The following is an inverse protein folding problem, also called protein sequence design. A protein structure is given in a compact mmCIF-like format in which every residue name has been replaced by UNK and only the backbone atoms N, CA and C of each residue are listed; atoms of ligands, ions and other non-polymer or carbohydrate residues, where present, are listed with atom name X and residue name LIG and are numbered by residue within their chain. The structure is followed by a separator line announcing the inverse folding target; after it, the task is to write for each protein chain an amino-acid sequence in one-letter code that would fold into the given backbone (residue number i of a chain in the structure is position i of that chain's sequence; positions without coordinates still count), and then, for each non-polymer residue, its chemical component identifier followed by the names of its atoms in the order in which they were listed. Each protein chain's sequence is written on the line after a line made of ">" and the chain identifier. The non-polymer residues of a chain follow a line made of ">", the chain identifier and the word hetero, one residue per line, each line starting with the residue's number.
data_IF_074375420566
#
_entry.id   IF_074375420566
#
_cell.length_a   1.000
_cell.length_b   1.000
_cell.length_c   1.000
_cell.angle_alpha   90.00
_cell.angle_beta   90.00
_cell.angle_gamma   90.00
#
_symmetry.space_group_name_H-M   'P 1'
#
loop_
_entity.id
_entity.type
_entity.pdbx_description
1 polymer ?
#
# COMPACT_ATOMS: atom_id res chain seq x y z
N UNK A 1 4.10 -25.98 -16.36
CA UNK A 1 4.36 -25.98 -15.82
C UNK A 1 4.13 -25.81 -15.58
N UNK A 2 3.72 -26.06 -15.27
CA UNK A 2 3.45 -25.55 -14.94
C UNK A 2 3.29 -25.81 -14.56
N UNK A 3 3.52 -26.46 -13.96
CA UNK A 3 3.40 -26.38 -13.33
C UNK A 3 3.36 -25.73 -12.77
N UNK A 4 3.36 -26.30 -12.14
CA UNK A 4 2.61 -25.52 -11.78
C UNK A 4 2.24 -25.11 -12.38
N UNK A 5 2.51 -24.92 -13.48
CA UNK A 5 0.97 -24.44 -14.12
C UNK A 5 -0.05 -25.13 -14.21
N UNK A 6 -0.22 -26.18 -14.00
CA UNK A 6 -1.44 -26.88 -13.87
C UNK A 6 -2.27 -25.66 -13.24
N UNK A 7 -1.73 -25.51 -12.14
CA UNK A 7 -2.50 -24.02 -10.80
C UNK A 7 -2.65 -22.93 -11.30
N UNK A 8 -2.19 -22.33 -12.41
CA UNK A 8 -2.33 -21.39 -13.21
C UNK A 8 -3.32 -20.79 -13.33
N UNK A 9 -4.33 -21.25 -14.00
CA UNK A 9 -5.83 -21.44 -13.92
C UNK A 9 -7.09 -20.68 -12.90
N UNK A 10 -6.65 -21.54 -11.79
CA UNK A 10 -6.77 -21.09 -10.45
C UNK A 10 -6.13 -20.08 -9.94
N UNK A 11 -4.77 -19.70 -9.92
CA UNK A 11 -3.86 -19.34 -9.27
C UNK A 11 -4.83 -17.65 -9.42
N UNK A 12 -5.45 -17.19 -10.96
CA UNK A 12 -6.08 -16.28 -11.07
C UNK A 12 -7.25 -15.63 -10.43
N UNK A 13 -8.01 -16.24 -10.19
CA UNK A 13 -9.15 -15.91 -9.30
C UNK A 13 -9.00 -15.61 -7.71
N UNK A 14 -7.83 -16.82 -7.31
CA UNK A 14 -7.23 -16.23 -6.40
C UNK A 14 -6.07 -14.91 -6.33
N UNK A 15 -5.21 -14.49 -6.93
CA UNK A 15 -4.60 -13.58 -7.12
C UNK A 15 -5.17 -12.24 -7.09
N UNK A 16 -7.07 -12.05 -8.16
CA UNK A 16 -7.60 -11.16 -7.97
C UNK A 16 -7.96 -10.81 -6.64
N UNK A 17 -8.77 -11.95 -5.98
CA UNK A 17 -8.84 -12.20 -4.91
C UNK A 17 -7.72 -11.57 -3.49
N UNK A 18 -6.76 -12.40 -3.86
CA UNK A 18 -6.06 -11.68 -2.86
C UNK A 18 -5.26 -10.20 -2.99
N UNK A 19 -5.23 -9.32 -4.13
CA UNK A 19 -4.40 -8.28 -4.63
C UNK A 19 -5.95 -7.65 -4.06
N UNK A 20 -7.31 -7.65 -4.03
CA UNK A 20 -8.12 -6.95 -3.53
C UNK A 20 -8.22 -6.92 -1.99
N UNK A 21 -8.09 -8.30 -1.33
CA UNK A 21 -7.60 -8.45 0.60
C UNK A 21 -6.36 -7.30 0.89
N UNK A 22 -5.78 -7.90 -0.18
CA UNK A 22 -3.92 -6.85 0.08
C UNK A 22 -4.37 -5.49 0.25
N UNK A 23 -4.98 -5.40 -0.64
CA UNK A 23 -5.25 -3.37 -0.93
C UNK A 23 -6.37 -2.51 -0.05
N UNK A 24 -6.90 -3.61 0.79
CA UNK A 24 -8.32 -3.36 1.33
C UNK A 24 -7.44 -3.00 2.82
N UNK A 25 -6.24 -4.25 3.00
CA UNK A 25 -5.35 -3.76 4.20
C UNK A 25 -4.46 -3.04 4.61
N UNK A 26 -4.13 -2.46 3.36
CA UNK A 26 -2.58 -1.60 2.61
C UNK A 26 -3.53 0.34 2.94
N UNK A 27 -5.01 -0.23 2.33
CA UNK A 27 -5.95 0.89 2.31
C UNK A 27 -6.06 1.54 4.03
N UNK A 28 -6.88 0.16 4.78
CA UNK A 28 -7.08 0.60 6.25
C UNK A 28 -6.02 1.28 6.56
N UNK A 29 -4.31 0.29 6.95
CA UNK A 29 -3.32 0.86 7.50
C UNK A 29 -3.48 2.90 6.98
N UNK A 30 -3.36 2.89 5.90
CA UNK A 30 -2.73 3.91 5.81
C UNK A 30 -4.31 4.92 5.98
N UNK A 31 -4.83 4.56 6.42
CA UNK A 31 -6.22 5.30 6.51
C UNK A 31 -5.94 5.63 8.55
N UNK A 32 -5.52 4.59 9.13
CA UNK A 32 -5.61 4.37 10.42
C UNK A 32 -4.33 5.50 10.93
N UNK A 33 -3.36 4.96 10.17
CA UNK A 33 -1.84 6.18 10.23
C UNK A 33 -2.19 7.66 10.36
N UNK A 34 -3.37 7.80 9.23
CA UNK A 34 -3.64 9.24 8.66
C UNK A 34 -4.52 9.99 10.32
N UNK A 35 -5.69 9.10 10.48
CA UNK A 35 -6.30 9.51 11.27
C UNK A 35 -6.10 9.73 13.15
N UNK A 36 -5.55 7.99 13.09
CA UNK A 36 -5.15 8.00 14.61
C UNK A 36 -3.74 7.62 15.07
N UNK A 37 -3.02 7.34 14.07
CA UNK A 37 -1.28 7.64 14.36
C UNK A 37 -0.88 6.15 14.12
N UNK A 38 0.23 5.83 14.57
CA UNK A 38 1.21 4.89 14.37
C UNK A 38 0.57 3.58 15.15
N UNK A 39 0.13 3.94 16.43
CA UNK A 39 0.43 2.99 17.38
C UNK A 39 -1.37 2.29 17.42
N UNK A 40 -2.19 3.26 16.62
CA UNK A 40 -3.51 2.49 16.66
C UNK A 40 -3.83 1.63 15.10
N UNK A 41 -2.43 1.47 14.84
CA UNK A 41 -2.55 0.52 13.22
C UNK A 41 -2.16 -0.23 13.96
N UNK A 42 -2.32 -1.76 14.29
CA UNK A 42 -2.42 -2.58 14.88
C UNK A 42 -2.85 -3.67 13.77
N UNK A 43 -2.76 -4.91 13.84
CA UNK A 43 -3.40 -5.94 12.81
C UNK A 43 -5.17 -6.09 13.05
N UNK A 44 -5.00 -5.92 14.37
CA UNK A 44 -6.57 -6.12 14.94
C UNK A 44 -7.35 -5.21 14.27
N UNK A 45 -6.71 -3.61 14.61
CA UNK A 45 -7.78 -2.77 14.29
C UNK A 45 -7.94 -2.93 12.34
N UNK A 46 -6.65 -3.44 12.33
CA UNK A 46 -6.43 -2.96 10.63
C UNK A 46 -7.36 -3.82 9.81
N UNK A 47 -7.73 -5.05 10.31
CA UNK A 47 -8.34 -6.54 10.17
C UNK A 47 -9.50 -5.50 9.84
N UNK A 48 -10.13 -5.08 11.30
CA UNK A 48 -11.91 -5.01 11.07
C UNK A 48 -11.68 -3.61 10.37
N UNK A 49 -10.71 -2.66 9.96
CA UNK A 49 -11.21 -1.71 9.00
C UNK A 49 -11.37 -2.20 7.74
N UNK A 50 -10.34 -3.08 7.55
CA UNK A 50 -10.27 -3.63 6.17
C UNK A 50 -11.89 -4.50 5.46
N UNK A 51 -12.48 -4.81 6.96
CA UNK A 51 -13.30 -5.58 6.72
C UNK A 51 -13.17 -7.03 6.59
N UNK A 52 -11.85 -7.37 7.10
CA UNK A 52 -11.84 -8.93 6.87
C UNK A 52 -11.33 -9.14 8.55
N UNK A 53 -11.37 -10.71 8.47
CA UNK A 53 -10.82 -11.49 9.73
C UNK A 53 -9.70 -11.78 9.98
N UNK A 54 -9.13 -11.66 10.98
CA UNK A 54 -8.00 -11.37 11.44
C UNK A 54 -7.06 -12.84 11.19
N UNK A 55 -7.68 -13.90 10.89
CA UNK A 55 -7.48 -14.87 10.43
C UNK A 55 -7.30 -14.67 8.75
N UNK A 56 -7.86 -13.96 7.97
CA UNK A 56 -7.58 -14.03 6.56
C UNK A 56 -6.92 -12.92 6.49
N UNK A 57 -5.93 -11.85 7.76
CA UNK A 57 -4.92 -11.15 7.58
C UNK A 57 -3.82 -11.76 7.69
N UNK A 58 -3.85 -12.86 8.33
CA UNK A 58 -2.35 -13.66 8.80
C UNK A 58 -1.60 -14.02 7.77
N UNK A 59 -2.08 -14.79 6.87
CA UNK A 59 -1.41 -15.40 5.52
C UNK A 59 -0.99 -14.10 4.56
N UNK A 60 -1.63 -13.31 4.55
CA UNK A 60 -0.80 -12.11 3.83
C UNK A 60 0.44 -11.03 4.42
N UNK A 61 -0.05 -11.23 5.89
CA UNK A 61 1.19 -10.34 6.61
C UNK A 61 1.10 -10.69 8.24
N UNK A 62 2.24 -11.70 8.85
CA UNK A 62 2.27 -12.20 9.69
C UNK A 62 2.01 -11.07 11.11
N UNK A 63 2.86 -9.60 11.19
CA UNK A 63 2.38 -9.00 11.71
C UNK A 63 2.51 -7.34 11.38
N UNK A 64 2.52 -6.58 12.46
CA UNK A 64 2.25 -5.09 11.80
C UNK A 64 3.17 -4.24 10.78
N UNK A 65 4.41 -5.24 11.35
CA UNK A 65 5.50 -4.87 10.73
C UNK A 65 5.97 -4.85 8.68
N UNK A 66 5.11 -6.28 8.82
CA UNK A 66 5.34 -6.63 7.42
C UNK A 66 4.25 -5.53 6.44
N UNK A 67 3.16 -5.20 7.09
CA UNK A 67 2.01 -4.34 6.77
C UNK A 67 2.55 -3.09 6.52
N UNK A 68 3.16 -2.02 7.15
CA UNK A 68 3.94 -1.43 6.76
C UNK A 68 4.59 -1.02 5.99
N UNK A 69 6.28 -1.94 6.02
CA UNK A 69 7.03 -2.74 4.92
C UNK A 69 6.22 -2.67 3.30
N UNK A 70 5.34 -3.27 3.28
CA UNK A 70 4.22 -3.29 1.87
C UNK A 70 3.69 -2.08 1.75
N UNK A 71 3.59 -1.10 2.43
CA UNK A 71 2.96 -0.06 2.21
C UNK A 71 3.94 0.71 1.78
N UNK A 72 5.13 0.84 2.78
CA UNK A 72 6.04 1.68 2.29
C UNK A 72 6.80 1.04 0.66
N UNK A 73 7.04 -0.24 0.73
CA UNK A 73 7.31 -0.46 -0.53
C UNK A 73 6.30 0.34 -2.19
N UNK A 74 4.95 -0.32 -2.22
CA UNK A 74 4.00 0.26 -2.63
C UNK A 74 4.16 1.85 -2.70
N UNK A 75 4.53 2.59 -1.68
CA UNK A 75 4.91 3.98 -1.55
C UNK A 75 6.30 4.13 -2.58
N UNK A 76 7.13 3.76 -2.58
CA UNK A 76 8.09 4.09 -3.08
C UNK A 76 7.79 3.67 -4.86
N UNK A 77 7.07 2.82 -4.95
CA UNK A 77 7.02 2.55 -6.73
C UNK A 77 6.01 3.49 -7.35
N UNK A 78 4.97 3.75 -6.32
CA UNK A 78 4.71 5.10 -7.09
C UNK A 78 5.60 6.41 -6.97
N UNK A 79 6.22 6.49 -6.02
CA UNK A 79 6.67 7.95 -5.79
C UNK A 79 7.96 7.57 -7.35
N UNK A 80 8.65 6.55 -7.39
CA UNK A 80 9.77 6.25 -8.79
C UNK A 80 9.24 7.47 -9.88
N UNK A 81 7.67 7.27 -10.07
CA UNK A 81 6.96 7.99 -11.00
C UNK A 81 6.52 9.29 -10.72
N UNK A 82 6.22 9.28 -9.67
CA UNK A 82 6.12 11.10 -9.08
C UNK A 82 6.90 11.94 -9.08
N UNK A 83 8.62 11.11 -8.97
CA UNK A 83 9.82 11.91 -8.92
C UNK A 83 10.42 12.39 -10.13
N UNK A 84 10.40 11.16 -10.95
CA UNK A 84 10.64 11.85 -12.09
C UNK A 84 9.69 13.47 -12.78
N UNK A 85 8.51 12.92 -12.63
CA UNK A 85 7.42 13.75 -12.68
C UNK A 85 7.77 15.56 -12.74
N UNK A 86 8.22 15.16 -10.93
CA UNK A 86 8.22 16.50 -9.85
C UNK A 86 9.57 17.13 -10.50
N UNK A 87 10.58 16.61 -10.50
CA UNK A 87 11.80 16.75 -10.71
C UNK A 87 12.02 17.39 -12.44
N UNK A 88 11.21 17.05 -13.41
CA UNK A 88 11.10 17.82 -14.27
C UNK A 88 10.32 19.09 -14.50
N UNK A 89 9.33 19.20 -13.39
CA UNK A 89 8.50 20.41 -13.46
C UNK A 89 9.16 21.26 -12.26
N UNK A 90 9.81 20.57 -11.35
CA UNK A 90 10.78 21.79 -10.49
C UNK A 90 12.26 21.60 -10.23
N UNK A 91 12.47 21.88 -11.10
CA UNK A 91 13.80 21.87 -11.23
C UNK A 91 14.80 22.82 -10.78
N UNK A 92 13.88 24.32 -10.83
CA UNK A 92 14.55 25.52 -9.73
C UNK A 92 14.14 25.76 -8.95
N UNK A 93 13.41 24.62 -7.96
CA UNK A 93 12.78 24.77 -6.56
C UNK A 93 13.99 24.27 -5.87
N UNK A 94 14.12 24.57 -4.46
CA UNK A 94 15.15 24.28 -3.43
C UNK A 94 14.96 22.96 -3.50
N UNK A 95 15.70 21.71 -2.81
CA UNK A 95 15.84 20.59 -2.30
C UNK A 95 14.89 20.48 -1.34
N UNK A 96 14.42 21.04 -0.14
CA UNK A 96 14.07 20.86 0.53
C UNK A 96 12.14 20.95 -0.04
N UNK A 97 12.18 22.12 -0.44
CA UNK A 97 10.65 22.20 -1.44
C UNK A 97 10.27 20.78 -1.86
N UNK A 98 10.94 20.44 -3.11
CA UNK A 98 11.08 19.48 -3.75
C UNK A 98 10.53 18.02 -2.96
N UNK A 99 11.53 17.92 -1.88
CA UNK A 99 11.19 16.51 -1.24
C UNK A 99 9.54 17.37 -0.71
N UNK A 100 9.36 18.14 -0.18
CA UNK A 100 7.72 18.31 0.33
C UNK A 100 6.91 17.79 -0.53
N UNK A 101 7.21 18.11 -1.67
CA UNK A 101 6.28 18.03 -3.43
C UNK A 101 5.94 16.50 -3.05
N UNK A 102 6.97 16.09 -3.37
CA UNK A 102 7.02 14.54 -3.78
C UNK A 102 6.27 13.58 -2.20
N UNK A 103 6.86 14.17 -1.01
CA UNK A 103 5.63 13.58 0.25
C UNK A 103 4.24 13.68 0.10
N UNK A 104 3.67 14.83 -0.31
CA UNK A 104 2.43 15.57 0.01
C UNK A 104 1.78 14.41 -1.26
N UNK A 105 2.64 14.26 -2.52
CA UNK A 105 1.94 13.63 -3.92
C UNK A 105 2.03 12.16 -3.33
N UNK A 106 2.79 12.02 -3.14
CA UNK A 106 2.80 10.07 -2.86
C UNK A 106 1.76 9.93 -1.60
N UNK A 107 1.60 10.73 -0.78
CA UNK A 107 0.44 10.80 0.27
C UNK A 107 -1.19 10.54 -0.15
N UNK A 108 -1.05 12.07 -1.09
CA UNK A 108 -2.13 11.99 -1.94
C UNK A 108 -2.78 11.02 -2.64
N UNK A 109 -1.71 10.42 -3.70
CA UNK A 109 -1.61 9.32 -4.74
C UNK A 109 -2.40 8.00 -3.65
N UNK A 110 -1.81 7.80 -2.92
CA UNK A 110 -2.50 6.77 -2.13
C UNK A 110 -3.91 6.99 -1.01
N UNK A 111 -4.12 7.99 -0.98
CA UNK A 111 -5.52 8.11 -0.68
C UNK A 111 -6.36 8.30 -1.83
N UNK A 112 -5.89 8.48 -2.74
CA UNK A 112 -7.11 8.87 -3.87
C UNK A 112 -7.26 7.70 -4.75
N UNK A 113 -6.66 6.34 -4.24
CA UNK A 113 -6.76 5.24 -5.32
C UNK A 113 -8.08 5.12 -5.56
N UNK A 114 -8.37 4.84 -6.68
CA UNK A 114 -10.06 4.20 -6.76
C UNK A 114 -10.17 2.59 -6.79
N UNK A 115 -11.19 2.90 -6.03
CA UNK A 115 -11.72 1.53 -6.05
C UNK A 115 -12.35 0.39 -6.49
#
# INVERSE_FOLDING_TARGET
>A
MISTSAAKPRKQPLQGRSRETIGAILEATARILETEGLEAANTNAIAARAGVSIGSLYPYFPDQAAIFAELIRQAESGLGDMLEILLAQTAGQALEERLRLLVKAGVAQQMERPQ
#
